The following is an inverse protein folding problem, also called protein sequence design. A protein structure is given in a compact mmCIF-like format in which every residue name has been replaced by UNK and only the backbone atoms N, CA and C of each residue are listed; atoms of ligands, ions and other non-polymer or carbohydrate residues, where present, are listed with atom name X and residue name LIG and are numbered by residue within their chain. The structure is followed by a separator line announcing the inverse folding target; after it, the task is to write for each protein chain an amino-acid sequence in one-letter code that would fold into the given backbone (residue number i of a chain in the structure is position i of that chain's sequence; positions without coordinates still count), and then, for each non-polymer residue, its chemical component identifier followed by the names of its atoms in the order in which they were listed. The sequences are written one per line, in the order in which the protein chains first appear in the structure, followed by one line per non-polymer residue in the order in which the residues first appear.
data_IF_435749771944
#
_entry.id   IF_435749771944
#
_cell.length_a   1.000
_cell.length_b   1.000
_cell.length_c   1.000
_cell.angle_alpha   90.00
_cell.angle_beta   90.00
_cell.angle_gamma   90.00
#
_symmetry.space_group_name_H-M   'P 1'
#
loop_
_entity.id
_entity.type
_entity.pdbx_description
1 polymer ?
#
# COMPACT_ATOMS: atom_id res chain seq x y z
N UNK A 1 37.46 17.96 -4.11
CA UNK A 1 37.10 17.03 -5.17
C UNK A 1 36.64 18.12 -6.02
N UNK A 2 37.61 17.30 -7.23
CA UNK A 2 37.15 18.43 -8.52
C UNK A 2 36.56 18.64 -9.22
N UNK A 3 36.04 19.44 -9.55
CA UNK A 3 34.20 19.66 -10.30
C UNK A 3 33.84 18.93 -11.05
N UNK A 4 35.51 18.52 -12.31
CA UNK A 4 35.31 17.53 -13.11
C UNK A 4 34.79 16.14 -12.78
N UNK A 5 35.15 15.69 -11.53
CA UNK A 5 34.89 14.17 -10.82
C UNK A 5 33.37 14.45 -10.70
N UNK A 6 33.10 15.46 -9.92
CA UNK A 6 31.15 15.30 -9.29
C UNK A 6 30.55 15.60 -10.86
N UNK A 7 31.25 16.46 -11.63
CA UNK A 7 30.25 16.96 -12.76
C UNK A 7 30.22 15.22 -13.82
N UNK A 8 31.45 14.31 -13.99
CA UNK A 8 31.61 12.99 -14.59
C UNK A 8 30.67 12.24 -14.19
N UNK A 9 30.46 11.96 -12.91
CA UNK A 9 29.79 11.13 -12.26
C UNK A 9 28.24 11.04 -12.14
N UNK A 10 27.96 12.95 -12.36
CA UNK A 10 26.15 13.13 -12.22
C UNK A 10 25.57 13.14 -14.47
N UNK A 11 26.93 13.17 -14.91
CA UNK A 11 26.58 12.90 -16.66
C UNK A 11 26.77 11.35 -16.43
N UNK A 12 26.95 10.67 -16.26
CA UNK A 12 27.45 9.27 -16.11
C UNK A 12 25.98 8.51 -15.55
N UNK A 13 25.48 8.82 -14.61
CA UNK A 13 24.61 8.53 -14.10
C UNK A 13 23.09 9.05 -14.79
N UNK A 14 22.88 10.02 -15.16
CA UNK A 14 21.87 10.73 -15.70
C UNK A 14 21.93 9.65 -17.18
N UNK A 15 23.34 9.83 -17.82
CA UNK A 15 23.10 8.54 -19.36
C UNK A 15 22.44 6.80 -18.72
N UNK A 16 23.02 6.45 -17.47
CA UNK A 16 22.87 5.56 -17.13
C UNK A 16 21.25 5.37 -16.77
N UNK A 17 20.61 6.24 -16.24
CA UNK A 17 19.21 6.28 -15.89
C UNK A 17 18.31 6.48 -17.26
N UNK A 18 18.53 7.18 -18.32
CA UNK A 18 17.76 7.75 -19.41
C UNK A 18 17.62 6.57 -20.40
N UNK A 19 17.05 6.12 -20.29
CA UNK A 19 16.01 5.25 -21.94
C UNK A 19 16.99 5.42 -23.14
N UNK A 20 17.50 4.19 -23.37
CA UNK A 20 18.67 4.13 -24.73
C UNK A 20 17.67 4.84 -25.60
N UNK A 21 16.69 4.57 -25.75
CA UNK A 21 15.34 5.52 -26.94
C UNK A 21 15.39 6.67 -26.80
N UNK A 22 15.66 7.72 -25.85
CA UNK A 22 15.44 8.61 -25.68
C UNK A 22 17.30 9.47 -25.35
N UNK A 23 17.55 9.25 -25.35
CA UNK A 23 19.31 9.71 -25.63
C UNK A 23 19.48 10.79 -26.43
N UNK A 24 18.22 11.38 -27.51
CA UNK A 24 18.32 12.29 -28.16
C UNK A 24 17.58 13.61 -27.64
N UNK A 25 16.44 13.30 -26.52
CA UNK A 25 16.39 13.93 -25.93
C UNK A 25 16.70 15.17 -25.28
N UNK A 26 17.62 14.79 -24.01
CA UNK A 26 18.26 15.87 -23.25
C UNK A 26 19.45 16.44 -23.37
N UNK A 27 19.41 17.41 -23.60
CA UNK A 27 20.93 18.32 -24.16
C UNK A 27 21.24 18.97 -22.59
N UNK A 28 23.14 18.91 -22.45
CA UNK A 28 23.14 19.75 -21.07
C UNK A 28 24.12 20.79 -22.13
N UNK A 29 23.73 21.86 -21.42
CA UNK A 29 24.09 23.31 -22.11
C UNK A 29 25.20 23.22 -20.85
N UNK A 30 26.41 23.82 -20.76
CA UNK A 30 27.19 24.60 -20.09
C UNK A 30 27.35 25.51 -20.11
N UNK A 31 26.62 26.89 -19.45
CA UNK A 31 27.20 28.67 -19.39
C UNK A 31 28.14 28.77 -19.25
N UNK A 32 29.38 29.19 -20.11
CA UNK A 32 30.74 29.28 -19.45
C UNK A 32 31.07 30.16 -18.23
N UNK A 33 30.12 31.10 -18.09
CA UNK A 33 29.85 31.88 -17.56
C UNK A 33 29.65 31.97 -15.77
N UNK A 34 28.82 30.65 -15.52
CA UNK A 34 28.08 30.81 -14.22
C UNK A 34 28.49 29.04 -13.28
N UNK A 35 28.52 28.27 -13.50
CA UNK A 35 28.55 26.93 -13.16
C UNK A 35 27.31 26.55 -13.10
N UNK A 36 26.39 26.34 -14.10
CA UNK A 36 25.08 26.10 -13.91
C UNK A 36 25.19 25.23 -15.18
N UNK A 37 24.33 23.64 -15.17
CA UNK A 37 23.93 22.85 -15.51
C UNK A 37 22.49 22.64 -15.41
N UNK A 38 22.30 22.93 -17.08
CA UNK A 38 20.25 23.22 -17.59
C UNK A 38 20.74 21.40 -18.26
N UNK A 39 19.61 20.70 -17.80
CA UNK A 39 18.73 19.18 -17.95
C UNK A 39 17.75 20.16 -18.79
N UNK A 40 17.94 20.14 -20.31
CA UNK A 40 17.11 20.47 -20.94
C UNK A 40 15.82 18.66 -21.19
N UNK A 41 14.61 19.21 -21.75
CA UNK A 41 13.80 18.17 -22.25
C UNK A 41 12.91 18.59 -23.24
N UNK A 42 13.27 18.58 -24.64
CA UNK A 42 12.25 18.76 -25.66
C UNK A 42 12.70 20.50 -25.88
N UNK A 43 13.64 21.05 -25.44
CA UNK A 43 14.28 22.08 -25.59
C UNK A 43 13.93 23.60 -23.82
N UNK A 44 12.85 22.74 -23.21
CA UNK A 44 12.39 23.03 -22.07
C UNK A 44 13.93 22.95 -20.93
N UNK A 45 14.00 23.49 -19.71
CA UNK A 45 14.98 23.38 -18.65
C UNK A 45 14.27 22.78 -17.72
N UNK A 46 14.58 21.93 -17.40
CA UNK A 46 13.40 20.46 -16.48
C UNK A 46 14.36 20.58 -14.96
N UNK A 47 15.81 20.88 -14.99
CA UNK A 47 16.42 20.73 -13.63
C UNK A 47 17.67 21.51 -13.86
N UNK A 48 17.92 22.72 -13.13
CA UNK A 48 19.11 23.57 -13.04
C UNK A 48 19.82 23.37 -11.89
N UNK A 49 21.12 22.44 -11.97
CA UNK A 49 22.09 22.14 -11.42
C UNK A 49 22.98 23.58 -10.93
N UNK A 50 22.81 24.54 -9.47
CA UNK A 50 24.11 25.57 -10.03
C UNK A 50 25.43 24.91 -8.75
N UNK A 51 26.34 25.07 -9.21
CA UNK A 51 27.38 24.66 -8.31
C UNK A 51 27.86 25.65 -7.68
N UNK A 52 28.20 26.58 -7.15
CA UNK A 52 29.20 27.49 -6.59
C UNK A 52 30.58 26.99 -5.99
N UNK A 53 31.27 27.83 -5.97
CA UNK A 53 32.94 28.01 -6.16
C UNK A 53 33.70 28.52 -4.96
N UNK A 54 32.82 29.47 -4.00
CA UNK A 54 33.44 29.88 -3.17
C UNK A 54 32.66 29.93 -1.36
N UNK A 55 33.28 29.26 -0.81
CA UNK A 55 32.62 28.59 0.93
C UNK A 55 31.96 29.90 1.33
N UNK A 56 32.71 31.15 0.60
CA UNK A 56 33.19 32.25 2.32
C UNK A 56 31.52 33.23 1.54
N UNK A 57 31.02 33.04 0.49
CA UNK A 57 29.95 34.00 0.11
C UNK A 57 28.54 33.18 0.33
N UNK A 58 28.15 33.33 0.60
CA UNK A 58 26.50 33.17 0.86
C UNK A 58 25.88 33.46 -0.16
N UNK A 59 24.64 32.85 -1.19
CA UNK A 59 24.50 32.85 -2.49
C UNK A 59 23.25 34.45 -2.23
N UNK A 60 23.55 34.85 -2.46
CA UNK A 60 22.76 36.37 -2.43
C UNK A 60 21.71 36.11 -2.37
N UNK A 61 20.41 36.38 -1.12
CA UNK A 61 18.88 35.95 -1.74
C UNK A 61 18.29 36.54 -2.80
N UNK A 62 18.86 37.61 -3.68
CA UNK A 62 18.19 38.04 -4.49
C UNK A 62 18.50 37.13 -5.82
N UNK A 63 19.76 36.50 -6.01
CA UNK A 63 19.74 35.73 -7.02
C UNK A 63 18.99 34.42 -6.83
N UNK A 64 18.95 34.01 -5.74
CA UNK A 64 17.88 32.96 -5.32
C UNK A 64 16.58 33.26 -5.63
N UNK A 65 15.71 34.54 -5.35
CA UNK A 65 14.75 34.84 -5.63
C UNK A 65 14.58 35.26 -7.11
N UNK A 66 15.46 35.83 -7.78
CA UNK A 66 15.31 36.14 -9.35
C UNK A 66 15.15 34.23 -10.45
N UNK A 67 15.95 33.52 -9.49
CA UNK A 67 16.28 32.08 -10.37
C UNK A 67 14.49 31.63 -9.86
N UNK A 68 14.84 31.68 -8.62
CA UNK A 68 12.90 31.33 -8.20
C UNK A 68 11.74 31.67 -8.80
N UNK A 69 11.89 32.43 -9.37
CA UNK A 69 10.53 33.04 -9.99
C UNK A 69 10.70 32.94 -11.86
N UNK A 70 12.00 31.66 -11.89
CA UNK A 70 12.31 31.57 -13.34
C UNK A 70 12.05 30.04 -13.83
N UNK A 71 12.45 29.24 -12.54
CA UNK A 71 12.71 27.75 -12.59
C UNK A 71 11.53 27.22 -11.65
N UNK A 72 10.54 26.80 -11.46
CA UNK A 72 9.65 26.45 -10.25
C UNK A 72 9.89 24.71 -9.98
N UNK A 73 11.35 23.99 -10.75
CA UNK A 73 10.60 22.77 -10.49
C UNK A 73 12.16 22.12 -9.21
N UNK A 74 13.00 22.62 -9.41
CA UNK A 74 14.20 22.45 -8.38
C UNK A 74 15.22 23.13 -8.38
N UNK A 75 15.94 23.58 -7.49
CA UNK A 75 17.67 23.94 -7.12
C UNK A 75 18.36 22.52 -6.53
N UNK A 76 19.42 22.71 -7.04
CA UNK A 76 20.38 21.81 -6.44
C UNK A 76 21.82 22.82 -5.99
N UNK A 77 22.00 23.10 -4.43
CA UNK A 77 23.46 24.01 -4.67
C UNK A 77 24.25 23.18 -3.45
N UNK A 78 25.00 22.59 -4.48
CA UNK A 78 26.49 21.99 -3.68
C UNK A 78 27.43 23.33 -3.09
N UNK A 79 27.99 23.35 -1.80
CA UNK A 79 28.53 23.73 -1.01
C UNK A 79 29.85 23.16 -1.03
N UNK A 80 31.33 23.81 -1.00
CA UNK A 80 32.55 23.06 -1.43
C UNK A 80 33.31 22.53 -0.46
N UNK A 81 32.45 22.92 1.01
CA UNK A 81 33.54 22.43 2.02
C UNK A 81 33.14 20.72 1.76
N UNK A 82 32.78 19.90 1.28
CA UNK A 82 33.40 18.64 0.51
C UNK A 82 32.89 17.84 1.29
N UNK A 83 31.24 17.58 1.67
CA UNK A 83 30.67 16.92 2.40
C UNK A 83 28.84 16.91 2.52
N UNK A 84 28.46 17.91 1.94
CA UNK A 84 26.90 18.76 2.46
C UNK A 84 26.51 19.23 0.72
N UNK A 85 25.10 18.22 0.43
CA UNK A 85 24.67 19.26 -0.18
C UNK A 85 23.18 19.07 -0.41
N UNK A 86 22.35 20.57 -0.25
CA UNK A 86 21.21 21.07 -0.14
C UNK A 86 20.21 20.84 -0.70
N UNK A 87 19.61 20.01 -0.88
CA UNK A 87 17.48 20.07 -1.82
C UNK A 87 16.82 20.72 -1.21
N UNK A 88 16.67 21.54 -1.96
CA UNK A 88 15.41 22.69 -1.68
C UNK A 88 14.16 21.78 -2.61
N UNK A 89 13.04 21.53 -1.80
CA UNK A 89 11.82 20.98 -2.65
C UNK A 89 11.09 22.09 -2.78
N UNK A 90 10.29 22.87 -3.31
CA UNK A 90 9.38 23.60 -3.45
C UNK A 90 8.08 23.50 -3.03
N UNK A 91 7.67 22.18 -3.21
CA UNK A 91 5.88 21.70 -2.59
C UNK A 91 5.86 21.67 -1.20
N UNK A 92 7.19 21.45 -0.75
CA UNK A 92 7.09 21.18 1.02
C UNK A 92 7.88 22.11 1.74
N UNK A 93 8.59 23.51 1.04
CA UNK A 93 9.22 24.04 1.81
C UNK A 93 10.58 23.79 2.51
N UNK A 94 10.74 22.84 2.19
CA UNK A 94 11.82 21.63 3.21
C UNK A 94 13.03 22.41 3.01
N UNK A 95 14.14 22.38 3.53
CA UNK A 95 15.34 21.81 3.97
C UNK A 95 16.01 20.54 4.37
N UNK A 96 16.82 20.01 3.34
CA UNK A 96 17.12 18.82 3.75
C UNK A 96 19.13 18.64 3.01
N UNK A 97 19.84 18.64 4.23
CA UNK A 97 21.08 18.49 4.28
C UNK A 97 21.54 16.84 4.14
N UNK A 98 21.97 17.10 2.64
CA UNK A 98 22.52 15.47 2.58
C UNK A 98 24.09 15.44 2.49
N UNK A 99 24.56 13.96 2.62
CA UNK A 99 25.98 13.52 2.21
C UNK A 99 25.77 13.37 0.74
N UNK A 100 26.96 12.93 -0.04
CA UNK A 100 26.87 12.87 -1.72
C UNK A 100 26.08 11.94 -2.32
N UNK A 101 26.01 10.52 -1.36
CA UNK A 101 25.36 9.36 -1.70
C UNK A 101 23.56 9.54 -1.44
N UNK A 102 23.66 10.23 0.18
CA UNK A 102 21.90 10.74 0.46
C UNK A 102 21.41 11.59 -1.04
N UNK A 103 22.16 12.41 -1.37
CA UNK A 103 21.79 13.41 -1.91
C UNK A 103 21.39 12.47 -3.61
N UNK A 104 21.99 12.10 -3.98
CA UNK A 104 22.29 10.99 -5.71
C UNK A 104 21.30 10.58 -5.37
N UNK A 105 20.82 9.10 -3.91
CA UNK A 105 19.51 8.64 -3.82
C UNK A 105 18.24 9.18 -4.43
N UNK A 106 18.09 11.04 -3.68
CA UNK A 106 17.10 12.00 -3.55
C UNK A 106 16.62 12.27 -5.12
N UNK A 107 18.10 12.45 -5.79
CA UNK A 107 17.94 12.89 -7.39
C UNK A 107 17.64 11.78 -8.12
N UNK A 108 17.76 10.43 -8.02
CA UNK A 108 17.57 9.20 -8.46
C UNK A 108 16.07 9.24 -8.70
N UNK A 109 15.38 8.98 -7.26
CA UNK A 109 14.19 9.26 -6.54
C UNK A 109 13.17 10.47 -7.78
N UNK A 110 13.99 11.49 -7.28
CA UNK A 110 13.28 12.58 -8.21
C UNK A 110 12.89 12.45 -9.83
N UNK A 111 14.25 11.66 -10.72
CA UNK A 111 14.33 11.78 -11.57
C UNK A 111 13.24 10.36 -12.21
N UNK A 112 13.37 9.48 -11.42
CA UNK A 112 12.07 8.38 -11.35
C UNK A 112 10.71 8.63 -11.62
N UNK A 113 10.71 9.78 -10.55
CA UNK A 113 8.97 10.29 -10.32
C UNK A 113 8.51 11.30 -11.26
N UNK A 114 9.54 12.18 -11.74
CA UNK A 114 9.56 12.87 -12.79
C UNK A 114 9.36 12.35 -14.11
N UNK A 115 9.97 11.49 -14.49
CA UNK A 115 10.16 10.27 -15.82
C UNK A 115 8.38 10.13 -15.78
N UNK A 116 8.52 9.13 -14.53
CA UNK A 116 7.45 8.14 -14.42
C UNK A 116 5.90 9.61 -15.03
N UNK A 117 5.70 10.49 -14.38
CA UNK A 117 4.94 11.41 -14.64
C UNK A 117 4.59 12.06 -15.73
N UNK A 118 5.57 11.67 -16.42
CA UNK A 118 5.54 12.83 -18.06
C UNK A 118 6.32 12.10 -19.15
N UNK A 119 6.66 10.71 -18.99
CA UNK A 119 6.91 9.68 -20.48
C UNK A 119 6.07 8.79 -20.94
N UNK A 120 5.00 8.80 -20.30
CA UNK A 120 3.75 8.05 -20.54
C UNK A 120 2.50 8.86 -20.80
N UNK A 121 2.03 8.96 -22.18
CA UNK A 121 1.29 8.87 -22.93
C UNK A 121 1.13 7.15 -23.55
N UNK A 122 1.69 6.89 -22.81
CA UNK A 122 1.53 5.34 -23.08
C UNK A 122 0.08 5.14 -22.05
N UNK A 123 -0.93 4.49 -22.73
CA UNK A 123 -2.17 4.03 -22.02
C UNK A 123 -1.32 2.96 -21.24
N UNK A 124 -1.86 3.17 -20.16
CA UNK A 124 -1.53 2.57 -18.80
C UNK A 124 -2.06 1.82 -19.35
N UNK A 125 -1.61 -0.07 -19.24
CA UNK A 125 -1.86 -1.02 -19.10
C UNK A 125 -2.98 -1.48 -18.46
N UNK A 126 -3.93 -1.84 -19.46
CA UNK A 126 -5.56 -2.18 -19.07
C UNK A 126 -5.48 -3.67 -18.32
N UNK A 127 -5.62 -4.09 -17.16
CA UNK A 127 -5.82 -4.53 -16.05
C UNK A 127 -7.02 -5.07 -16.73
N UNK A 128 -7.40 -6.41 -17.47
CA UNK A 128 -8.20 -7.32 -17.37
C UNK A 128 -9.05 -8.53 -17.24
N UNK A 129 -7.99 -8.60 -15.93
CA UNK A 129 -8.36 -10.05 -14.96
C UNK A 129 -7.64 -9.58 -13.79
N UNK A 130 -7.86 -9.78 -12.41
CA UNK A 130 -6.93 -10.18 -11.05
C UNK A 130 -5.62 -10.56 -11.38
N UNK A 131 -5.35 -11.50 -11.80
CA UNK A 131 -3.76 -12.02 -12.82
C UNK A 131 -3.02 -11.02 -13.38
N UNK A 132 -3.81 -10.27 -14.04
CA UNK A 132 -2.75 -8.98 -14.94
C UNK A 132 -2.75 -7.99 -13.79
N UNK A 133 -2.88 -7.72 -12.79
CA UNK A 133 -2.45 -7.10 -11.39
C UNK A 133 -1.18 -7.34 -11.32
N UNK A 134 -0.23 -8.42 -11.40
CA UNK A 134 1.09 -8.84 -11.72
C UNK A 134 1.72 -7.52 -12.38
N UNK A 135 1.39 -6.99 -13.17
CA UNK A 135 1.99 -5.97 -14.09
C UNK A 135 2.38 -4.84 -12.79
N UNK A 136 1.78 -4.67 -11.47
CA UNK A 136 2.22 -3.82 -10.74
C UNK A 136 3.58 -4.07 -9.89
N UNK A 137 4.29 -3.48 -9.71
CA UNK A 137 5.52 -4.26 -8.59
C UNK A 137 4.99 -4.26 -7.37
N UNK A 138 5.85 -5.85 -7.20
CA UNK A 138 5.37 -6.12 -5.38
C UNK A 138 4.11 -7.04 -5.40
N UNK A 139 2.95 -7.28 -6.56
CA UNK A 139 2.28 -8.16 -6.54
C UNK A 139 2.59 -9.60 -7.46
N UNK A 140 2.54 -10.59 -6.29
CA UNK A 140 2.51 -11.96 -7.02
C UNK A 140 1.15 -12.40 -6.91
N UNK A 141 0.68 -12.89 -8.09
CA UNK A 141 -0.65 -13.54 -8.86
C UNK A 141 0.18 -15.16 -8.47
N UNK A 142 -1.28 -15.77 -7.73
CA UNK A 142 -1.45 -17.19 -7.60
C UNK A 142 -2.71 -17.84 -7.60
N UNK A 143 -3.30 -18.76 -7.64
CA UNK A 143 -4.29 -20.10 -7.89
C UNK A 143 -4.31 -20.28 -6.97
N UNK A 144 -5.89 -20.88 -5.95
CA UNK A 144 -6.28 -22.18 -5.26
C UNK A 144 -7.30 -22.32 -5.85
N UNK A 145 -7.64 -23.87 -6.65
CA UNK A 145 -8.88 -24.05 -7.33
C UNK A 145 -9.41 -23.03 -8.18
N UNK A 146 -10.83 -22.18 -7.86
CA UNK A 146 -11.04 -21.39 -8.73
C UNK A 146 -10.56 -19.87 -8.43
N UNK A 147 -10.08 -19.77 -7.19
CA UNK A 147 -9.84 -18.48 -6.31
C UNK A 147 -8.38 -17.78 -6.54
N UNK A 148 -8.49 -16.54 -6.63
CA UNK A 148 -6.84 -15.91 -7.41
C UNK A 148 -6.56 -15.65 -5.72
N UNK A 149 -5.81 -15.50 -5.71
CA UNK A 149 -4.70 -15.30 -4.31
C UNK A 149 -3.60 -14.02 -4.85
N UNK A 150 -3.92 -13.03 -4.19
CA UNK A 150 -2.56 -11.55 -4.17
C UNK A 150 -1.62 -11.40 -3.31
N UNK A 151 -0.54 -11.87 -3.44
CA UNK A 151 0.68 -11.78 -2.21
C UNK A 151 1.20 -10.67 -2.52
N UNK A 152 0.96 -9.48 -1.54
CA UNK A 152 2.43 -8.25 -1.51
C UNK A 152 2.87 -7.91 -0.65
N UNK A 153 3.23 -6.46 -0.19
CA UNK A 153 4.48 -6.35 1.18
C UNK A 153 3.25 -5.12 2.23
N UNK A 154 2.27 -4.17 1.09
CA UNK A 154 1.74 -2.96 2.08
C UNK A 154 0.62 -3.59 2.15
N UNK A 155 0.02 -3.82 3.46
CA UNK A 155 -1.34 -3.43 3.28
C UNK A 155 -2.78 -2.58 2.82
N UNK A 156 -1.89 -1.48 2.45
CA UNK A 156 -2.66 -0.30 1.78
C UNK A 156 -3.25 -0.82 0.69
N UNK A 157 -2.50 -1.83 -0.20
CA UNK A 157 -2.22 -2.52 -1.54
C UNK A 157 -4.00 -3.71 -1.73
N UNK A 158 -4.62 -3.91 -0.57
CA UNK A 158 -5.43 -4.45 -0.35
C UNK A 158 -6.27 -3.02 -1.01
N UNK A 159 -6.91 -1.95 -1.52
CA UNK A 159 -7.65 -1.18 -1.64
C UNK A 159 -7.45 -1.03 -3.11
N UNK A 160 -6.14 -0.96 -3.58
CA UNK A 160 -6.12 -0.64 -4.82
C UNK A 160 -6.18 -1.58 -5.66
N UNK A 161 -6.00 -3.10 -5.32
CA UNK A 161 -6.83 -4.43 -5.92
C UNK A 161 -8.52 -4.48 -5.46
N UNK A 162 -9.10 -4.25 -4.91
CA UNK A 162 -10.68 -4.08 -4.49
C UNK A 162 -11.06 -3.02 -5.45
N UNK A 163 -10.67 -2.01 -6.27
CA UNK A 163 -10.96 -0.90 -6.66
C UNK A 163 -10.75 -1.66 -8.62
N UNK A 164 -9.60 -2.31 -8.72
CA UNK A 164 -9.31 -3.02 -10.02
C UNK A 164 -10.18 -4.09 -9.56
N UNK A 165 -10.68 -4.81 -9.14
CA UNK A 165 -12.21 -6.00 -9.26
C UNK A 165 -13.14 -5.24 -9.45
N UNK A 166 -13.60 -4.31 -8.56
CA UNK A 166 -14.70 -3.37 -8.72
C UNK A 166 -14.84 -2.64 -10.14
N UNK A 167 -13.79 -2.59 -10.82
CA UNK A 167 -13.91 -2.39 -12.04
C UNK A 167 -13.99 -3.01 -13.16
N UNK A 168 -13.34 -4.26 -12.90
CA UNK A 168 -13.58 -5.74 -13.58
C UNK A 168 -15.33 -6.38 -13.72
N UNK A 169 -15.67 -5.54 -12.45
CA UNK A 169 -17.21 -6.07 -12.22
C UNK A 169 -17.10 -7.56 -11.67
N UNK A 170 -16.46 -7.90 -11.12
CA UNK A 170 -16.13 -9.10 -10.13
C UNK A 170 -17.34 -9.32 -9.28
N UNK A 171 -18.00 -8.09 -8.68
CA UNK A 171 -19.12 -8.18 -7.54
C UNK A 171 -20.37 -7.93 -8.29
N UNK A 172 -20.12 -7.77 -9.33
CA UNK A 172 -21.89 -7.52 -10.20
C UNK A 172 -22.26 -6.07 -9.81
N UNK A 173 -23.27 -6.00 -9.42
CA UNK A 173 -24.08 -4.69 -8.86
C UNK A 173 -23.76 -4.84 -7.62
N UNK A 174 -23.27 -5.44 -6.53
CA UNK A 174 -23.19 -5.34 -5.08
C UNK A 174 -21.71 -5.06 -4.47
N UNK A 175 -21.59 -4.21 -3.77
CA UNK A 175 -20.30 -3.72 -2.74
C UNK A 175 -20.36 -5.53 -1.97
N UNK A 176 -18.60 -5.86 -1.94
CA UNK A 176 -18.48 -6.68 -1.14
C UNK A 176 -18.22 -6.10 0.48
N UNK A 177 -18.17 -7.12 1.77
CA UNK A 177 -18.11 -7.25 2.46
C UNK A 177 -16.48 -7.86 2.39
N UNK A 178 -15.70 -7.27 3.46
CA UNK A 178 -14.20 -7.45 4.13
C UNK A 178 -14.09 -8.36 5.01
N UNK A 179 -13.56 -9.34 4.83
CA UNK A 179 -13.19 -9.98 5.95
C UNK A 179 -11.75 -10.18 5.85
N UNK A 180 -11.18 -9.83 7.49
CA UNK A 180 -9.93 -9.97 7.16
C UNK A 180 -9.03 -10.31 8.61
N UNK A 181 -8.04 -11.34 8.54
CA UNK A 181 -7.37 -11.68 9.35
C UNK A 181 -6.14 -10.23 9.56
N UNK A 182 -6.25 -9.55 10.73
CA UNK A 182 -5.50 -8.76 11.06
C UNK A 182 -4.80 -8.09 12.65
N UNK A 183 -3.73 -8.46 13.18
CA UNK A 183 -3.89 -7.25 14.42
C UNK A 183 -3.81 -5.79 14.58
N UNK A 184 -3.95 -5.35 13.81
CA UNK A 184 -4.28 -4.08 13.70
C UNK A 184 -5.97 -4.12 13.45
N UNK A 185 -6.49 -2.60 12.98
CA UNK A 185 -7.40 -2.25 12.80
C UNK A 185 -7.77 -1.74 11.11
N UNK A 186 -6.90 -0.81 10.73
CA UNK A 186 -6.65 -0.15 9.41
C UNK A 186 -8.04 1.11 9.46
N UNK A 187 -8.75 1.60 10.23
CA UNK A 187 -9.64 2.02 10.86
C UNK A 187 -9.81 3.44 10.81
N UNK A 188 -8.71 3.93 10.93
CA UNK A 188 -8.48 5.55 11.32
C UNK A 188 -9.43 6.48 10.14
N UNK A 189 -9.55 7.51 10.65
CA UNK A 189 -10.36 8.28 10.06
C UNK A 189 -9.74 9.09 8.97
N UNK A 190 -9.99 8.48 7.12
CA UNK A 190 -9.59 8.77 6.02
C UNK A 190 -9.94 10.36 5.24
N UNK A 191 -10.66 11.04 6.26
CA UNK A 191 -11.68 12.04 5.58
C UNK A 191 -12.86 11.22 4.37
N UNK A 192 -13.41 12.96 4.33
CA UNK A 192 -15.18 12.65 3.50
C UNK A 192 -14.70 11.90 1.73
N UNK A 193 -15.52 11.77 1.29
CA UNK A 193 -15.68 11.42 -0.19
C UNK A 193 -15.19 12.39 -1.22
N UNK A 194 -15.79 13.09 -0.62
CA UNK A 194 -15.61 14.74 -1.83
C UNK A 194 -13.85 14.85 -1.42
N UNK A 195 -13.46 14.56 -0.55
CA UNK A 195 -11.61 14.79 -0.48
C UNK A 195 -11.36 13.59 -0.70
N UNK A 196 -11.56 12.03 -0.60
CA UNK A 196 -10.92 11.31 -1.11
C UNK A 196 -10.70 11.41 -2.84
N UNK A 197 -12.14 11.44 -3.31
CA UNK A 197 -12.13 12.11 -4.78
C UNK A 197 -11.50 13.33 -5.15
N UNK A 198 -11.21 13.87 -4.43
CA UNK A 198 -10.46 15.44 -4.82
C UNK A 198 -8.85 15.06 -4.77
N UNK A 199 -8.11 14.12 -3.78
CA UNK A 199 -7.14 13.67 -4.19
C UNK A 199 -6.63 12.50 -4.69
N UNK A 200 -7.98 11.81 -5.30
CA UNK A 200 -7.63 11.02 -6.51
C UNK A 200 -7.79 11.86 -7.50
N UNK A 201 -8.25 12.68 -7.90
CA UNK A 201 -8.22 13.74 -8.95
C UNK A 201 -9.46 13.27 -9.70
N UNK A 202 -10.85 13.10 -9.12
CA UNK A 202 -12.13 12.54 -9.85
C UNK A 202 -13.42 13.27 -9.00
N UNK A 203 -14.19 13.61 -9.91
CA UNK A 203 -15.61 13.96 -9.47
C UNK A 203 -16.66 12.72 -8.85
N UNK A 204 -16.52 11.76 -9.76
CA UNK A 204 -16.91 10.42 -9.08
C UNK A 204 -15.97 9.27 -9.52
N UNK A 205 -15.72 7.88 -8.58
CA UNK A 205 -15.25 7.11 -8.56
C UNK A 205 -14.93 5.76 -10.08
N UNK A 206 -16.21 6.07 -10.67
CA UNK A 206 -16.27 5.60 -11.72
C UNK A 206 -15.20 6.03 -13.00
N UNK A 207 -15.12 7.07 -12.53
CA UNK A 207 -14.14 7.80 -13.75
C UNK A 207 -12.85 8.31 -13.28
N UNK A 208 -12.18 7.31 -12.15
CA UNK A 208 -11.16 7.05 -11.62
C UNK A 208 -10.20 5.95 -12.70
N UNK A 209 -8.82 6.11 -13.13
CA UNK A 209 -7.95 5.32 -13.84
C UNK A 209 -7.39 4.64 -13.00
N UNK A 210 -6.88 3.83 -13.30
CA UNK A 210 -6.04 2.68 -12.30
C UNK A 210 -4.83 3.53 -11.79
N UNK A 211 -4.24 4.00 -12.91
CA UNK A 211 -3.33 4.75 -12.60
C UNK A 211 -3.46 5.52 -11.36
N UNK A 212 -4.60 6.82 -11.56
CA UNK A 212 -5.21 7.70 -10.27
C UNK A 212 -4.91 7.22 -9.15
N UNK A 213 -6.15 6.04 -9.06
CA UNK A 213 -6.08 5.09 -7.81
C UNK A 213 -5.37 4.86 -7.45
N UNK A 214 -4.40 3.80 -8.41
CA UNK A 214 -3.05 3.57 -7.20
C UNK A 214 -1.85 4.55 -6.74
N UNK A 215 -2.06 5.54 -7.78
CA UNK A 215 -0.96 6.82 -7.10
C UNK A 215 -1.76 7.73 -5.70
N UNK A 216 -3.05 7.27 -5.47
CA UNK A 216 -3.56 7.96 -4.56
C UNK A 216 -3.47 6.99 -3.32
N UNK A 217 -3.78 5.93 -3.50
CA UNK A 217 -3.25 4.51 -2.78
C UNK A 217 -1.75 4.97 -1.83
N UNK A 218 -0.89 5.20 -3.18
CA UNK A 218 0.37 5.04 -2.60
C UNK A 218 0.97 6.23 -2.09
N UNK A 219 -0.22 7.33 -1.73
CA UNK A 219 0.72 8.68 -1.65
C UNK A 219 -0.20 9.58 -0.75
N UNK A 220 -1.65 9.73 -0.84
CA UNK A 220 -2.36 10.79 -0.14
C UNK A 220 -3.31 9.45 0.63
N UNK A 221 -2.98 8.54 1.02
CA UNK A 221 -3.56 7.45 2.19
C UNK A 221 -2.44 7.59 3.34
N UNK A 222 -3.00 7.41 4.48
CA UNK A 222 -1.96 7.82 5.98
C UNK A 222 -0.54 6.55 6.05
N UNK A 223 0.89 7.57 5.90
CA UNK A 223 1.72 6.87 5.78
C UNK A 223 1.67 5.26 6.69
N UNK A 224 0.98 4.90 8.02
CA UNK A 224 0.84 4.46 9.38
C UNK A 224 -0.20 3.36 8.60
N UNK A 225 -0.44 3.17 7.57
CA UNK A 225 -1.29 2.41 6.36
C UNK A 225 -2.36 2.24 7.66
N UNK A 226 -2.88 2.43 8.07
CA UNK A 226 -3.83 3.17 9.15
C UNK A 226 -5.54 2.97 8.53
N UNK A 227 -5.91 3.76 7.68
CA UNK A 227 -6.32 4.62 7.06
C UNK A 227 -7.60 4.06 5.99
N UNK A 228 -6.76 3.12 5.40
CA UNK A 228 -7.35 2.33 4.25
C UNK A 228 -8.63 1.97 3.72
N UNK A 229 -8.75 0.96 5.80
CA UNK A 229 -10.28 0.45 5.61
C UNK A 229 -11.48 1.93 5.56
N UNK A 230 -11.18 2.50 6.24
CA UNK A 230 -12.07 3.87 6.39
C UNK A 230 -12.12 4.42 5.09
N UNK A 231 -11.25 4.33 3.97
CA UNK A 231 -11.31 4.90 3.15
C UNK A 231 -11.94 3.95 2.11
N UNK A 232 -11.64 2.53 2.02
CA UNK A 232 -12.89 1.98 1.15
C UNK A 232 -14.80 2.09 1.48
N UNK A 233 -14.50 2.13 3.01
CA UNK A 233 -15.99 2.38 3.12
C UNK A 233 -16.49 3.98 2.94
N UNK A 234 -15.70 4.77 3.39
CA UNK A 234 -15.98 5.97 2.29
C UNK A 234 -16.10 6.01 1.24
N UNK A 235 -15.66 5.66 0.39
CA UNK A 235 -15.64 5.70 -1.22
C UNK A 235 -16.71 4.21 -1.50
N UNK A 236 -17.25 3.86 -0.39
CA UNK A 236 -18.10 2.58 -1.08
C UNK A 236 -17.80 1.21 -1.59
N UNK A 237 -16.63 1.02 -1.79
CA UNK A 237 -16.04 0.05 -2.15
C UNK A 237 -16.40 -1.27 -1.31
N UNK A 238 -15.95 -1.11 -0.47
CA UNK A 238 -16.19 -2.21 0.84
C UNK A 238 -17.50 -1.58 1.60
N UNK A 239 -18.41 -3.09 2.08
CA UNK A 239 -19.49 -2.38 2.87
C UNK A 239 -19.21 -2.71 4.49
N UNK A 240 -19.39 -4.28 4.88
CA UNK A 240 -19.01 -4.39 6.01
C UNK A 240 -17.95 -5.21 6.18
N UNK A 241 -17.12 -5.03 7.60
CA UNK A 241 -15.60 -4.96 7.64
C UNK A 241 -16.10 -6.12 8.96
N UNK A 242 -15.31 -7.53 9.12
CA UNK A 242 -15.01 -8.51 10.12
C UNK A 242 -13.33 -8.06 9.89
N UNK A 243 -13.06 -8.18 11.16
CA UNK A 243 -11.84 -8.20 11.89
C UNK A 243 -11.68 -9.13 12.60
N UNK A 244 -11.09 -10.05 12.16
CA UNK A 244 -10.58 -11.35 13.12
C UNK A 244 -9.30 -11.14 13.83
N UNK A 245 -8.81 -11.45 15.08
CA UNK A 245 -7.32 -11.84 15.56
C UNK A 245 -6.68 -10.39 15.71
N UNK A 246 -7.78 -9.02 15.71
CA UNK A 246 -7.40 -7.66 16.02
C UNK A 246 -7.16 -8.46 17.59
N UNK A 247 -5.70 -7.48 18.09
CA UNK A 247 -5.64 -7.47 19.40
C UNK A 247 -5.19 -5.83 20.03
N UNK A 248 -4.70 -5.20 18.89
CA UNK A 248 -4.45 -3.87 19.08
C UNK A 248 -5.56 -2.68 18.86
N UNK A 249 -6.47 -3.12 19.51
CA UNK A 249 -7.80 -2.60 19.26
C UNK A 249 -7.78 -1.10 19.56
N UNK A 250 -7.89 0.23 18.61
CA UNK A 250 -8.21 1.23 19.50
C UNK A 250 -9.25 2.31 19.02
N UNK A 251 -9.72 1.79 17.75
CA UNK A 251 -10.67 2.37 17.00
C UNK A 251 -12.20 1.87 16.57
N UNK A 252 -11.98 0.62 17.12
CA UNK A 252 -13.37 -0.68 16.67
C UNK A 252 -14.41 -0.05 17.97
N UNK A 253 -15.57 0.82 17.02
CA UNK A 253 -16.15 -0.12 18.18
C UNK A 253 -17.43 -0.87 17.95
N UNK A 254 -17.45 -2.10 18.39
CA UNK A 254 -18.12 -3.01 17.95
C UNK A 254 -19.62 -3.13 17.55
N UNK A 255 -20.32 -1.69 17.86
CA UNK A 255 -21.76 -1.58 17.79
C UNK A 255 -21.58 -0.20 17.07
N UNK A 256 -21.37 0.20 16.43
CA UNK A 256 -20.80 1.39 15.59
C UNK A 256 -21.01 1.42 13.66
N UNK A 257 -22.38 1.94 14.00
CA UNK A 257 -23.15 2.28 12.75
C UNK A 257 -22.21 3.69 11.81
N UNK A 258 -21.41 2.80 10.66
CA UNK A 258 -20.79 4.73 9.98
C UNK A 258 -21.85 4.50 8.86
N UNK A 259 -21.90 6.34 8.89
CA UNK A 259 -22.06 6.55 7.60
C UNK A 259 -21.37 7.70 6.86
N UNK A 260 -21.20 7.05 5.73
CA UNK A 260 -20.32 7.59 4.67
C UNK A 260 -21.08 8.94 4.57
N UNK A 261 -20.36 9.88 3.36
CA UNK A 261 -20.60 11.30 2.82
C UNK A 261 -22.29 10.88 1.82
N UNK A 262 -21.92 9.66 1.12
CA UNK A 262 -23.09 9.30 0.57
C UNK A 262 -24.17 8.66 1.05
N UNK A 263 -24.21 8.29 2.35
CA UNK A 263 -24.92 7.87 3.58
C UNK A 263 -25.75 6.27 2.86
N UNK A 264 -24.80 6.03 2.62
CA UNK A 264 -24.61 4.27 3.02
C UNK A 264 -24.03 3.93 4.57
N UNK A 265 -24.88 3.20 4.31
CA UNK A 265 -24.35 2.41 6.30
C UNK A 265 -23.32 1.52 6.21
N UNK A 266 -22.29 0.98 6.72
CA UNK A 266 -21.14 0.60 6.82
C UNK A 266 -20.89 0.00 8.39
N UNK A 267 -20.92 -0.92 8.58
CA UNK A 267 -20.65 -1.86 10.02
C UNK A 267 -18.99 -2.22 10.29
N UNK A 268 -18.38 -2.40 11.31
CA UNK A 268 -17.13 -3.06 11.68
C UNK A 268 -17.18 -3.39 12.64
N UNK A 269 -16.68 -4.81 12.54
CA UNK A 269 -16.79 -5.82 13.96
C UNK A 269 -15.25 -6.73 14.33
N UNK A 270 -14.55 -6.29 15.16
CA UNK A 270 -13.54 -6.98 15.45
C UNK A 270 -13.81 -7.99 16.45
N UNK A 271 -13.79 -9.04 15.94
CA UNK A 271 -13.86 -10.39 16.85
C UNK A 271 -12.50 -11.28 16.91
N UNK A 272 -12.25 -11.31 18.18
CA UNK A 272 -10.83 -12.67 18.32
C UNK A 272 -10.79 -13.45 17.11
N UNK A 273 -9.41 -14.33 17.51
CA UNK A 273 -9.40 -15.51 16.59
C UNK A 273 -10.09 -16.67 16.78
N UNK A 274 -10.66 -17.10 15.54
CA UNK A 274 -11.33 -18.21 15.18
C UNK A 274 -11.68 -19.33 16.71
N UNK A 275 -11.08 -19.48 16.84
CA UNK A 275 -10.94 -20.67 18.54
C UNK A 275 -11.37 -20.35 19.17
N UNK A 276 -11.59 -19.03 19.90
CA UNK A 276 -12.12 -18.41 21.11
C UNK A 276 -14.27 -17.77 20.28
N UNK A 277 -13.83 -17.21 19.39
CA UNK A 277 -14.99 -16.86 18.75
C UNK A 277 -15.82 -17.90 17.92
N UNK A 278 -15.28 -19.17 17.68
CA UNK A 278 -16.07 -20.50 17.80
C UNK A 278 -16.60 -21.11 18.59
N UNK A 279 -15.77 -20.77 19.61
CA UNK A 279 -15.66 -21.63 20.98
C UNK A 279 -16.97 -21.68 21.69
N UNK A 280 -17.29 -22.36 22.88
CA UNK A 280 -18.15 -22.27 23.80
C UNK A 280 -18.07 -20.40 24.68
N UNK A 281 -19.32 -19.55 24.59
CA UNK A 281 -19.12 -18.30 24.43
C UNK A 281 -18.63 -17.08 23.78
N UNK A 282 -18.04 -17.87 22.63
CA UNK A 282 -17.73 -16.56 21.46
C UNK A 282 -19.00 -16.12 20.77
N UNK A 283 -18.34 -15.24 19.93
CA UNK A 283 -19.31 -14.29 18.80
C UNK A 283 -20.17 -15.31 18.05
N UNK A 284 -19.45 -16.32 17.30
CA UNK A 284 -19.79 -17.30 16.38
C UNK A 284 -19.98 -18.78 16.77
N UNK A 285 -20.05 -18.81 18.48
CA UNK A 285 -20.68 -20.27 19.21
C UNK A 285 -21.84 -20.12 19.32
N UNK A 286 -22.05 -21.63 20.54
CA UNK A 286 -23.68 -21.43 21.18
C UNK A 286 -23.71 -20.35 21.57
N UNK A 287 -25.25 -19.99 21.25
CA UNK A 287 -26.19 -19.23 21.22
C UNK A 287 -27.30 -18.77 22.39
N UNK A 288 -26.11 -18.50 23.95
CA UNK A 288 -26.52 -18.54 25.17
C UNK A 288 -26.45 -17.01 25.83
N UNK A 289 -26.11 -16.19 25.09
CA UNK A 289 -26.38 -14.67 24.98
C UNK A 289 -26.99 -14.11 23.60
N UNK A 290 -27.39 -13.88 23.71
CA UNK A 290 -28.27 -13.24 21.55
C UNK A 290 -28.21 -11.82 22.05
N UNK A 291 -27.14 -11.51 22.09
CA UNK A 291 -26.87 -10.00 21.70
C UNK A 291 -26.52 -9.67 20.47
N UNK A 292 -27.61 -8.16 20.52
CA UNK A 292 -27.88 -8.29 18.92
C UNK A 292 -26.17 -7.78 17.89
N UNK A 293 -25.42 -7.49 19.06
CA UNK A 293 -23.78 -7.40 18.27
C UNK A 293 -23.41 -9.08 17.98
N UNK A 294 -23.45 -9.96 18.69
CA UNK A 294 -23.63 -11.27 18.02
C UNK A 294 -24.30 -11.73 16.62
N UNK A 295 -25.38 -11.52 16.61
CA UNK A 295 -26.61 -12.00 15.22
C UNK A 295 -25.74 -10.52 14.23
N UNK A 296 -25.16 -9.46 13.97
CA UNK A 296 -24.40 -8.57 13.35
C UNK A 296 -23.25 -9.20 12.82
N UNK A 297 -22.74 -9.54 13.50
CA UNK A 297 -21.19 -10.71 13.14
C UNK A 297 -21.58 -11.74 12.18
N UNK A 298 -22.48 -12.48 12.87
CA UNK A 298 -22.69 -14.05 12.08
C UNK A 298 -23.85 -13.49 10.69
N UNK A 299 -24.18 -12.64 10.53
CA UNK A 299 -25.22 -11.92 9.55
C UNK A 299 -24.08 -11.20 8.45
N UNK A 300 -22.96 -10.71 9.00
CA UNK A 300 -22.44 -10.11 7.82
C UNK A 300 -21.54 -11.28 7.27
N UNK A 301 -20.72 -12.34 8.12
CA UNK A 301 -20.23 -13.66 8.04
C UNK A 301 -21.33 -14.34 7.21
N UNK A 302 -22.23 -14.16 7.20
CA UNK A 302 -23.31 -15.52 6.24
C UNK A 302 -22.75 -17.00 7.44
N UNK A 303 -23.15 -16.99 8.35
CA UNK A 303 -22.38 -17.65 9.64
C UNK A 303 -23.50 -18.05 10.96
N UNK A 304 -24.24 -19.03 10.46
CA UNK A 304 -25.95 -19.16 11.01
C UNK A 304 -25.92 -20.52 11.56
N UNK A 305 -26.16 -20.31 13.37
CA UNK A 305 -26.40 -22.02 13.72
C UNK A 305 -25.51 -22.98 13.52
N UNK A 306 -23.82 -22.36 13.52
CA UNK A 306 -22.64 -23.01 13.45
C UNK A 306 -22.47 -23.87 11.71
N UNK A 307 -23.12 -23.14 11.01
CA UNK A 307 -23.01 -23.27 9.65
C UNK A 307 -23.34 -22.41 8.82
N UNK A 308 -22.00 -21.71 7.42
CA UNK A 308 -22.40 -20.92 6.24
C UNK A 308 -23.68 -21.19 5.42
N UNK A 309 -24.76 -19.96 5.42
CA UNK A 309 -25.59 -20.06 4.51
C UNK A 309 -25.29 -21.00 3.22
N UNK A 310 -26.50 -21.45 3.28
CA UNK A 310 -26.52 -22.13 1.38
C UNK A 310 -25.64 -22.02 0.33
N UNK A 311 -25.79 -20.24 0.40
CA UNK A 311 -25.54 -19.54 -0.95
C UNK A 311 -25.79 -18.05 -0.49
N UNK A 312 -24.25 -17.92 -1.05
CA UNK A 312 -23.41 -16.73 -0.41
C UNK A 312 -24.52 -15.75 -0.64
N UNK A 313 -25.10 -14.45 -0.52
CA UNK A 313 -26.10 -13.31 0.14
C UNK A 313 -25.20 -12.55 -0.69
N UNK A 314 -24.36 -12.08 0.17
CA UNK A 314 -23.04 -10.43 -0.31
C UNK A 314 -21.89 -11.64 -0.86
N UNK A 315 -20.98 -10.89 -1.68
CA UNK A 315 -19.97 -11.35 -2.40
C UNK A 315 -18.65 -10.86 -0.90
N UNK A 316 -17.38 -11.20 -0.62
CA UNK A 316 -16.81 -10.79 -0.05
C UNK A 316 -15.19 -11.05 -0.29
N UNK A 317 -14.02 -9.88 -0.01
CA UNK A 317 -12.69 -10.40 -0.17
C UNK A 317 -12.13 -10.89 1.06
N UNK A 318 -11.37 -11.88 1.22
CA UNK A 318 -11.21 -12.22 2.03
C UNK A 318 -9.40 -11.86 2.06
N UNK A 319 -9.31 -11.21 3.07
CA UNK A 319 -8.10 -10.92 3.33
C UNK A 319 -7.05 -11.23 4.38
N UNK A 320 -6.09 -11.09 4.55
CA UNK A 320 -5.09 -11.62 5.29
C UNK A 320 -3.67 -10.79 5.35
N UNK A 321 -3.60 -10.04 6.35
CA UNK A 321 -2.33 -9.50 6.78
C UNK A 321 -1.92 -10.63 7.75
N UNK A 322 -0.40 -10.96 7.42
CA UNK A 322 0.20 -11.82 8.18
C UNK A 322 0.59 -11.31 9.36
N UNK A 323 0.61 -10.27 9.97
CA UNK A 323 0.85 -9.78 11.30
C UNK A 323 -0.22 -10.66 12.49
N UNK A 324 -1.44 -10.85 11.85
CA UNK A 324 -2.54 -11.43 12.36
C UNK A 324 -1.95 -12.65 13.36
N UNK A 325 -1.05 -13.32 12.80
CA UNK A 325 -0.21 -14.76 13.58
C UNK A 325 0.98 -13.72 14.21
N UNK A 326 1.36 -13.01 14.25
CA UNK A 326 2.57 -13.00 15.50
C UNK A 326 2.03 -12.61 16.95
N UNK A 327 3.03 -12.30 17.44
CA UNK A 327 2.80 -11.98 19.09
C UNK A 327 3.96 -11.32 19.59
N UNK A 328 4.36 -10.96 20.56
CA UNK A 328 5.43 -9.63 20.92
C UNK A 328 6.12 -10.08 22.23
N UNK A 329 7.33 -10.55 22.53
CA UNK A 329 8.65 -10.98 23.14
C UNK A 329 9.09 -10.23 23.55
N UNK A 330 9.14 -9.51 24.63
CA UNK A 330 10.47 -8.86 25.08
C UNK A 330 10.53 -7.31 24.07
N UNK A 331 9.50 -7.08 23.42
CA UNK A 331 9.46 -5.86 22.42
C UNK A 331 10.30 -5.99 21.28
N UNK A 332 10.02 -7.30 21.01
CA UNK A 332 10.00 -7.80 19.79
C UNK A 332 8.74 -8.75 19.29
N UNK A 333 8.38 -8.43 17.89
CA UNK A 333 7.80 -8.98 16.93
C UNK A 333 8.03 -10.17 16.30
N UNK A 334 7.79 -11.23 16.64
CA UNK A 334 7.97 -12.58 16.15
C UNK A 334 6.69 -13.23 15.78
N UNK A 335 6.34 -14.06 14.76
CA UNK A 335 5.78 -14.82 14.59
C UNK A 335 5.17 -16.03 15.23
N UNK A 336 4.54 -16.37 15.26
CA UNK A 336 3.45 -17.65 15.93
C UNK A 336 4.51 -18.78 15.67
N UNK A 337 5.13 -19.39 16.79
CA UNK A 337 5.69 -21.50 16.29
C UNK A 337 4.58 -21.77 15.97
N UNK A 338 4.77 -22.74 14.83
CA UNK A 338 4.07 -23.37 13.65
C UNK A 338 3.11 -24.01 14.80
N UNK A 339 3.28 -24.94 16.35
CA UNK A 339 2.80 -25.15 16.75
C UNK A 339 1.70 -24.66 17.30
N UNK A 340 1.60 -22.81 17.60
CA UNK A 340 0.73 -22.38 17.68
C UNK A 340 -0.14 -22.14 16.78
N UNK A 341 -0.10 -22.16 16.07
CA UNK A 341 -0.98 -22.05 14.57
C UNK A 341 -1.39 -23.14 14.01
N UNK A 342 -0.68 -24.43 14.64
CA UNK A 342 -1.79 -25.99 14.18
C UNK A 342 -2.23 -25.74 15.58
N UNK A 343 -2.35 -25.40 16.84
CA UNK A 343 -3.29 -25.64 17.84
C UNK A 343 -4.28 -24.13 17.60
N UNK A 344 -4.20 -23.40 16.82
CA UNK A 344 -5.45 -22.61 17.12
C UNK A 344 -6.40 -22.95 15.60
N UNK A 345 -5.64 -23.22 14.29
CA UNK A 345 -6.56 -23.28 13.88
C UNK A 345 -6.91 -24.90 12.77
N UNK A 346 -6.15 -25.53 13.37
CA UNK A 346 -5.96 -27.55 13.08
C UNK A 346 -6.27 -28.23 13.90
N UNK A 347 -6.04 -28.22 14.73
CA UNK A 347 -6.19 -29.21 16.03
C UNK A 347 -8.15 -29.09 16.52
N UNK A 348 -8.44 -27.72 16.46
CA UNK A 348 -10.23 -27.75 16.03
C UNK A 348 -10.35 -27.83 14.81
N UNK A 349 -11.95 -29.03 14.99
CA UNK A 349 -12.10 -29.13 13.77
C UNK A 349 -12.89 -28.16 13.12
N UNK A 350 -13.70 -27.04 14.04
CA UNK A 350 -14.61 -26.41 13.43
C UNK A 350 -14.17 -25.06 12.80
N UNK A 351 -13.07 -24.58 13.58
CA UNK A 351 -12.11 -23.69 12.84
C UNK A 351 -11.61 -23.93 11.97
N UNK A 352 -10.65 -25.15 11.90
CA UNK A 352 -10.58 -25.74 9.69
C UNK A 352 -11.45 -25.38 9.31
N UNK A 353 -12.72 -26.20 9.69
CA UNK A 353 -13.88 -26.41 8.71
C UNK A 353 -14.03 -24.45 7.95
N UNK A 354 -14.50 -23.77 9.52
CA UNK A 354 -15.10 -22.78 8.96
C UNK A 354 -13.98 -21.96 8.26
N UNK A 355 -12.21 -21.65 8.63
CA UNK A 355 -11.45 -21.41 7.48
C UNK A 355 -11.56 -21.82 6.24
N UNK A 356 -11.56 -23.00 5.67
CA UNK A 356 -11.60 -23.91 4.50
C UNK A 356 -13.14 -23.25 4.01
N UNK A 357 -14.18 -22.65 4.53
CA UNK A 357 -15.09 -22.76 4.02
C UNK A 357 -14.80 -20.98 3.40
N UNK A 358 -14.32 -20.40 4.57
CA UNK A 358 -14.06 -18.95 3.92
C UNK A 358 -13.07 -18.81 2.95
N UNK A 359 -12.27 -19.36 2.65
CA UNK A 359 -11.59 -19.53 1.25
C UNK A 359 -12.36 -20.06 0.27
N UNK A 360 -13.44 -21.12 0.17
CA UNK A 360 -14.20 -21.17 -0.69
C UNK A 360 -15.07 -20.36 -1.15
N UNK A 361 -15.70 -19.80 0.01
CA UNK A 361 -16.64 -18.67 -0.56
C UNK A 361 -15.95 -17.17 -1.06
N UNK A 362 -14.81 -17.20 -1.06
CA UNK A 362 -14.48 -15.63 -1.00
C UNK A 362 -14.53 -15.64 -2.77
N UNK A 363 -14.83 -14.00 -2.69
CA UNK A 363 -14.31 -13.68 -4.36
C UNK A 363 -13.08 -13.70 -5.12
N UNK A 364 -12.25 -13.33 -4.19
CA UNK A 364 -10.35 -13.67 -4.55
C UNK A 364 -9.95 -13.35 -2.97
N UNK A 365 -8.52 -13.89 -2.68
CA UNK A 365 -7.87 -13.78 -1.58
C UNK A 365 -6.60 -12.50 -1.89
N UNK A 366 -6.74 -11.70 -0.70
CA UNK A 366 -5.14 -10.74 -0.68
C UNK A 366 -4.34 -11.29 0.51
N UNK A 367 -2.97 -11.01 0.36
CA UNK A 367 -2.55 -11.69 1.07
C UNK A 367 -1.56 -10.43 1.69
N UNK A 368 -0.92 -9.92 2.81
CA UNK A 368 -0.32 -8.76 2.93
C UNK A 368 0.90 -9.33 3.53
N UNK A 369 2.02 -9.19 3.62
CA UNK A 369 3.38 -9.65 4.26
C UNK A 369 3.66 -8.88 5.39
N UNK A 370 3.62 -7.68 5.06
CA UNK A 370 3.62 -6.41 6.06
C UNK A 370 5.38 -6.70 7.07
N UNK A 371 6.55 -7.06 6.67
CA UNK A 371 7.21 -7.67 6.69
C UNK A 371 8.12 -6.39 7.94
N UNK A 372 7.45 -5.25 8.05
CA UNK A 372 7.31 -4.17 9.27
C UNK A 372 7.01 -4.58 10.39
N UNK A 373 6.27 -4.99 10.45
CA UNK A 373 4.67 -5.76 11.61
C UNK A 373 5.33 -7.41 11.94
N UNK A 374 5.53 -7.94 10.69
CA UNK A 374 5.95 -9.05 11.17
C UNK A 374 7.41 -9.49 11.81
N UNK A 375 7.60 -8.92 12.47
CA UNK A 375 9.14 -8.79 12.73
C UNK A 375 10.76 -9.17 11.74
N UNK A 376 10.02 -9.14 10.92
CA UNK A 376 11.02 -8.58 9.56
C UNK A 376 10.08 -10.16 8.46
N UNK A 377 10.87 -9.60 7.06
CA UNK A 377 11.07 -10.72 6.06
C UNK A 377 11.29 -11.77 5.90
N UNK A 378 12.00 -12.62 7.38
CA UNK A 378 12.35 -13.54 7.12
C UNK A 378 11.09 -14.31 8.10
N UNK A 379 10.33 -13.69 9.02
CA UNK A 379 8.89 -13.82 9.55
C UNK A 379 8.20 -13.63 8.95
N UNK A 380 7.54 -12.92 8.49
CA UNK A 380 6.41 -13.01 7.79
C UNK A 380 6.27 -14.24 6.41
N UNK A 381 7.93 -14.19 6.00
CA UNK A 381 7.66 -15.97 5.14
C UNK A 381 7.53 -16.92 5.34
N UNK A 382 7.74 -17.02 6.91
CA UNK A 382 7.48 -18.55 7.47
C UNK A 382 6.10 -18.24 7.88
N UNK A 383 5.23 -17.46 7.77
CA UNK A 383 3.85 -17.12 8.24
C UNK A 383 3.42 -17.74 7.04
N UNK A 384 3.62 -16.97 5.67
CA UNK A 384 3.25 -16.83 4.63
C UNK A 384 3.41 -18.56 4.15
N UNK A 385 4.55 -19.46 4.98
CA UNK A 385 4.45 -20.68 4.62
C UNK A 385 3.60 -21.61 4.97
N UNK A 386 3.42 -21.05 6.27
CA UNK A 386 1.91 -22.12 7.19
C UNK A 386 0.70 -21.76 6.18
N UNK A 387 0.47 -20.94 5.84
CA UNK A 387 -0.90 -20.37 4.82
C UNK A 387 -0.72 -21.21 3.74
N UNK A 388 0.49 -21.07 3.07
CA UNK A 388 0.41 -21.96 1.89
C UNK A 388 0.53 -23.71 1.96
N UNK A 389 1.17 -24.18 3.01
CA UNK A 389 1.52 -25.59 3.78
C UNK A 389 -0.08 -25.99 3.91
N UNK A 390 -0.67 -25.44 4.62
CA UNK A 390 -1.76 -25.93 5.48
C UNK A 390 -3.33 -25.85 4.66
N UNK A 391 -3.20 -23.95 4.45
CA UNK A 391 -4.59 -23.64 3.52
C UNK A 391 -4.73 -24.13 2.08
N UNK A 392 -3.34 -23.50 1.43
CA UNK A 392 -3.05 -23.63 0.12
C UNK A 392 -2.73 -24.68 -0.59
N UNK A 393 -1.69 -25.72 -0.07
CA UNK A 393 -1.52 -26.90 -0.08
C UNK A 393 0.14 -26.66 -1.31
N UNK A 394 0.03 -25.84 -1.38
CA UNK A 394 1.76 -25.36 -1.85
C UNK A 394 1.21 -24.51 -2.99
N UNK A 395 0.30 -23.80 -3.15
CA UNK A 395 -0.06 -23.09 -4.17
C UNK A 395 0.65 -22.04 -4.22
N UNK A 396 1.40 -21.44 -3.55
CA UNK A 396 1.47 -20.40 -3.25
C UNK A 396 3.08 -20.12 -3.65
N UNK A 397 3.44 -21.49 -3.66
CA UNK A 397 5.30 -21.83 -4.16
C UNK A 397 6.19 -21.39 -3.24
N UNK A 398 5.95 -21.68 -1.69
CA UNK A 398 6.59 -20.90 -0.67
C UNK A 398 7.44 -22.09 -0.54
N UNK A 399 8.84 -21.47 0.10
CA UNK A 399 9.90 -22.65 0.06
C UNK A 399 10.69 -22.44 1.61
N UNK A 400 10.69 -24.02 2.17
CA UNK A 400 11.42 -24.54 3.57
C UNK A 400 11.97 -23.19 3.60
N UNK A 401 11.96 -22.54 4.77
CA UNK A 401 12.88 -21.62 5.23
C UNK A 401 13.52 -22.25 6.33
N UNK A 402 14.47 -22.79 6.41
CA UNK A 402 15.10 -23.85 7.42
C UNK A 402 15.87 -22.85 8.30
#
# INVERSE_FOLDING_TARGET
MDYLIVYEKICRILIQYTPVNNANMFTISNSKDKGKIGIKKNGEVIVVLCLYGDVNKNVPPSIVGEMHKKYPFLMLTALTDGCHFSVFNHKDRQYASYDFDGMMTQLIHLIKTVNIRKSQVDTPPIVTTLSGLSIFTGIEHYRYGDKDILVFDDHRTSLGIIFEATRLGLFGRQVPNLVTFDFHEDCCEAGKQSDLLKKIGVVNLKNATSRQFWSFVEFDLSKMDDDWIAAAQELNMVNDVTIIGNEANHNVNNNEVIVDESGNLHRRFSIPHLSFSLGNRGCLGDSMLKEPYYQDVSDSLQFHNGCFDKAPIYPYVLDIDLDCFTGEIRNKTIRWPEQIFLDEFLSNYETGRFMTTLIERASFITISREPGCCGGMGESNKILQYLDRYWFKGALKTIPTT
#
